data_IF_246212121426
#
_entry.id   IF_246212121426
#
_cell.length_a   1.000
_cell.length_b   1.000
_cell.length_c   1.000
_cell.angle_alpha   90.00
_cell.angle_beta   90.00
_cell.angle_gamma   90.00
#
_symmetry.space_group_name_H-M   'P 1'
#
loop_
_entity.id
_entity.type
_entity.pdbx_description
1 polymer ?
#
# COMPACT_ATOMS: atom_id res chain seq x y z
N UNK A 1 39.89 -8.40 -17.89
CA UNK A 1 39.54 -8.79 -16.52
C UNK A 1 38.74 -7.35 -15.77
N UNK A 2 37.84 -7.34 -15.70
CA UNK A 2 36.45 -5.93 -15.25
C UNK A 2 36.99 -5.66 -13.65
N UNK A 3 37.60 -5.28 -13.33
CA UNK A 3 38.31 -5.09 -11.79
C UNK A 3 36.48 -4.63 -10.69
N UNK A 4 36.28 -6.21 -10.22
CA UNK A 4 35.38 -5.84 -9.54
C UNK A 4 35.65 -5.29 -8.04
N UNK A 5 35.62 -4.42 -7.89
CA UNK A 5 35.65 -3.57 -6.84
C UNK A 5 35.01 -4.25 -5.68
N UNK A 6 34.46 -4.05 -4.32
CA UNK A 6 33.63 -4.85 -3.51
C UNK A 6 32.97 -3.61 -3.24
N UNK A 7 31.99 -3.90 -3.14
CA UNK A 7 31.11 -2.16 -2.69
C UNK A 7 30.60 -2.38 -1.44
N UNK A 8 31.35 -2.25 -0.41
CA UNK A 8 30.95 -2.13 0.69
C UNK A 8 29.85 -1.13 1.11
N UNK A 9 28.77 -1.89 2.06
CA UNK A 9 27.76 -0.65 2.06
C UNK A 9 28.41 0.31 3.32
N UNK A 10 27.43 1.60 3.40
CA UNK A 10 27.66 2.64 4.58
C UNK A 10 26.79 1.67 5.64
N UNK A 11 26.95 2.72 7.00
CA UNK A 11 26.22 2.18 7.75
C UNK A 11 24.52 2.84 7.84
N UNK A 12 24.48 4.14 6.93
CA UNK A 12 22.83 4.47 6.48
C UNK A 12 22.39 3.23 5.44
N UNK A 13 23.51 2.86 4.78
CA UNK A 13 22.59 1.85 3.76
C UNK A 13 22.16 0.48 4.45
N UNK A 14 23.04 0.29 5.20
CA UNK A 14 22.56 -1.33 5.91
C UNK A 14 21.59 -1.01 6.64
N UNK A 15 21.40 0.16 7.64
CA UNK A 15 19.65 0.71 8.08
C UNK A 15 18.48 0.73 7.42
N UNK A 16 19.02 0.79 5.98
CA UNK A 16 18.19 1.36 5.11
C UNK A 16 17.52 -0.13 4.35
N UNK A 17 18.47 -0.93 4.55
CA UNK A 17 18.16 -2.47 3.68
C UNK A 17 17.46 -3.00 5.11
N UNK A 18 17.78 -2.64 6.24
CA UNK A 18 17.12 -3.72 7.44
C UNK A 18 15.60 -3.27 7.31
N UNK A 19 15.23 -1.43 6.80
CA UNK A 19 14.06 -1.36 6.78
C UNK A 19 13.34 -1.68 5.83
N UNK A 20 13.50 -1.97 4.55
CA UNK A 20 13.11 -2.46 3.71
C UNK A 20 13.01 -4.02 3.70
N UNK A 21 13.96 -4.61 4.37
CA UNK A 21 13.55 -6.07 4.53
C UNK A 21 11.82 -6.37 5.36
N UNK A 22 12.24 -5.32 7.01
CA UNK A 22 11.03 -5.23 7.58
C UNK A 22 9.82 -5.07 6.79
N UNK A 23 9.76 -4.30 5.80
CA UNK A 23 8.67 -3.48 5.27
C UNK A 23 8.43 -5.32 4.37
N UNK A 24 8.78 -5.53 3.75
CA UNK A 24 8.83 -7.12 2.64
C UNK A 24 8.42 -7.57 3.87
N UNK A 25 8.89 -8.15 5.02
CA UNK A 25 8.48 -9.04 6.15
C UNK A 25 6.98 -9.05 6.06
N UNK A 26 6.52 -7.48 6.83
CA UNK A 26 5.14 -7.72 6.65
C UNK A 26 3.99 -7.91 5.71
N UNK A 27 4.91 -7.11 4.44
CA UNK A 27 4.11 -7.76 3.07
C UNK A 27 3.91 -9.07 3.09
N UNK A 28 5.35 -9.95 3.32
CA UNK A 28 5.13 -11.71 3.28
C UNK A 28 4.08 -11.76 3.81
N UNK A 29 4.19 -12.12 4.94
CA UNK A 29 3.41 -12.36 6.53
C UNK A 29 1.70 -12.30 5.92
N UNK A 30 1.57 -11.02 6.05
CA UNK A 30 0.06 -10.75 5.32
C UNK A 30 -0.07 -11.39 4.07
N UNK A 31 0.38 -11.32 3.04
CA UNK A 31 0.19 -12.15 1.96
C UNK A 31 0.12 -13.68 2.09
N UNK A 32 1.02 -14.56 2.99
CA UNK A 32 0.40 -15.77 3.48
C UNK A 32 -0.65 -16.37 4.31
N UNK A 33 -0.94 -14.97 5.15
CA UNK A 33 -2.27 -15.47 5.37
C UNK A 33 -3.28 -15.51 4.73
N UNK A 34 -4.24 -16.82 5.16
CA UNK A 34 -5.17 -17.50 4.35
C UNK A 34 -6.37 -16.49 4.37
N UNK A 35 -6.72 -15.45 5.40
CA UNK A 35 -7.70 -14.90 6.19
C UNK A 35 -7.36 -12.71 5.81
N UNK A 36 -6.23 -13.03 5.63
CA UNK A 36 -5.62 -11.44 5.27
C UNK A 36 -6.08 -10.74 4.26
N UNK A 37 -7.07 -9.39 4.76
CA UNK A 37 -7.59 -8.32 3.67
C UNK A 37 -5.90 -7.32 3.01
N UNK A 38 -6.28 -7.23 1.83
CA UNK A 38 -5.45 -5.72 1.88
C UNK A 38 -6.46 -4.42 1.58
N UNK A 39 -5.91 -3.67 1.79
CA UNK A 39 -6.26 -1.71 2.25
C UNK A 39 -5.51 -1.19 1.29
N UNK A 40 -6.22 -0.20 0.51
CA UNK A 40 -5.48 0.80 0.19
C UNK A 40 -5.79 2.08 -0.67
N UNK A 41 -5.53 3.27 0.52
CA UNK A 41 -6.75 4.28 0.27
C UNK A 41 -5.85 5.58 -0.68
N UNK A 42 -6.90 6.03 -1.58
CA UNK A 42 -6.73 7.37 -2.52
C UNK A 42 -7.66 8.36 -1.60
N UNK A 43 -6.77 9.42 -1.43
CA UNK A 43 -8.02 10.37 -0.76
C UNK A 43 -7.80 11.97 -1.64
N UNK A 44 -8.69 12.63 -1.89
CA UNK A 44 -8.56 14.12 -2.15
C UNK A 44 -8.88 15.29 -1.39
N UNK A 45 -8.44 16.14 -0.68
CA UNK A 45 -8.03 17.21 0.31
C UNK A 45 -9.31 17.75 0.01
N UNK A 46 -9.88 18.54 0.15
CA UNK A 46 -10.88 20.08 0.58
C UNK A 46 -10.04 20.79 -0.27
N UNK A 47 -10.58 21.23 -1.50
CA UNK A 47 -10.29 22.15 -2.76
C UNK A 47 -10.77 23.21 -3.57
N UNK A 48 -10.57 24.57 -2.56
CA UNK A 48 -11.27 25.31 -3.39
C UNK A 48 -10.80 26.33 -4.95
N UNK A 49 -12.14 26.02 -5.68
CA UNK A 49 -11.78 26.54 -7.04
C UNK A 49 -12.51 28.23 -6.90
N UNK A 50 -12.29 28.58 -7.60
CA UNK A 50 -13.08 30.32 -8.07
C UNK A 50 -14.57 29.79 -7.98
N UNK A 51 -15.10 28.54 -8.83
CA UNK A 51 -16.32 28.55 -8.54
C UNK A 51 -17.27 27.35 -8.05
N UNK A 52 -16.14 26.31 -7.12
CA UNK A 52 -17.08 25.64 -6.48
C UNK A 52 -15.95 24.93 -5.64
N UNK A 53 -16.47 24.85 -4.03
CA UNK A 53 -15.73 23.85 -2.85
C UNK A 53 -15.59 22.49 -3.29
N UNK A 54 -14.41 21.53 -4.12
CA UNK A 54 -14.70 20.89 -3.95
C UNK A 54 -13.94 19.75 -2.87
N UNK A 55 -15.16 19.04 -1.68
CA UNK A 55 -14.83 18.48 -0.83
C UNK A 55 -14.45 17.32 -0.59
N UNK A 56 -14.37 16.89 0.64
CA UNK A 56 -12.95 15.35 0.64
C UNK A 56 -13.47 14.87 0.23
N UNK A 57 -12.62 13.29 -0.77
CA UNK A 57 -13.56 12.19 -0.84
C UNK A 57 -12.35 11.17 -0.31
N UNK A 58 -13.00 9.96 -0.54
CA UNK A 58 -11.79 9.04 0.17
C UNK A 58 -12.30 7.66 -0.31
N UNK A 59 -10.98 7.21 -1.38
CA UNK A 59 -11.52 6.22 -1.81
C UNK A 59 -11.26 4.42 -1.59
N UNK A 60 -11.41 3.73 -0.91
CA UNK A 60 -10.94 2.15 -0.33
C UNK A 60 -11.07 1.48 -1.55
N UNK A 61 -9.43 1.09 -1.64
CA UNK A 61 -9.77 -0.35 -2.91
C UNK A 61 -9.29 -1.45 -1.98
N UNK A 62 -10.17 -2.11 -2.19
CA UNK A 62 -9.90 -3.42 -0.90
C UNK A 62 -9.48 -4.95 -1.89
N UNK A 63 -8.95 -5.43 -1.40
CA UNK A 63 -8.54 -6.90 -1.54
C UNK A 63 -8.56 -8.10 -0.59
N UNK A 64 -9.82 -9.42 -1.06
CA UNK A 64 -9.89 -9.78 -0.09
C UNK A 64 -9.93 -11.25 -0.51
N UNK A 65 -9.61 -12.04 0.15
CA UNK A 65 -9.69 -14.27 -0.26
C UNK A 65 -11.59 -13.71 -0.63
N UNK A 66 -11.70 -14.88 -1.60
CA UNK A 66 -12.78 -15.46 -2.62
C UNK A 66 -13.66 -16.48 -1.49
N UNK A 67 -12.99 -17.18 -0.91
CA UNK A 67 -13.44 -18.10 -0.16
C UNK A 67 -13.53 -17.25 1.16
N UNK A 68 -15.01 -17.58 1.46
CA UNK A 68 -15.19 -17.24 3.19
C UNK A 68 -14.64 -18.10 3.98
N UNK A 69 -13.99 -18.27 5.23
CA UNK A 69 -13.67 -18.72 6.34
C UNK A 69 -14.35 -20.01 6.24
N UNK A 70 -14.04 -21.04 5.45
CA UNK A 70 -14.14 -22.77 6.09
C UNK A 70 -13.03 -22.87 6.50
N UNK A 71 -13.42 -23.95 7.22
CA UNK A 71 -12.85 -24.65 8.31
C UNK A 71 -11.45 -25.38 7.86
N UNK A 72 -10.40 -25.21 8.88
CA UNK A 72 -9.66 -25.96 7.72
C UNK A 72 -9.72 -27.44 7.22
N UNK A 73 -9.86 -27.15 6.33
CA UNK A 73 -10.43 -28.56 5.28
C UNK A 73 -8.99 -28.87 4.43
N UNK A 74 -8.65 -30.32 4.87
CA UNK A 74 -7.34 -30.69 4.41
C UNK A 74 -6.91 -31.24 3.36
N UNK A 75 -7.18 -30.26 2.28
CA UNK A 75 -7.22 -30.50 0.90
C UNK A 75 -6.51 -29.98 0.09
N UNK A 76 -5.30 -29.74 -0.57
CA UNK A 76 -4.20 -29.01 -1.40
C UNK A 76 -3.59 -28.22 -0.63
N UNK A 77 -2.92 -28.13 0.25
CA UNK A 77 -2.14 -27.13 1.11
C UNK A 77 -0.90 -26.23 0.28
N UNK A 78 -0.91 -26.28 -1.45
CA UNK A 78 -0.13 -25.37 -2.08
C UNK A 78 -0.62 -24.26 -2.60
N UNK A 79 -2.38 -24.02 -2.69
CA UNK A 79 -3.17 -23.54 -3.76
C UNK A 79 -3.38 -22.37 -2.62
N UNK A 80 -2.78 -20.94 -2.89
CA UNK A 80 -3.37 -19.37 -2.30
C UNK A 80 -4.54 -18.73 -2.33
N UNK A 81 -5.49 -18.55 -1.40
CA UNK A 81 -6.97 -18.29 -1.96
C UNK A 81 -6.86 -16.89 -2.80
N UNK A 82 -7.78 -17.60 -3.83
CA UNK A 82 -7.86 -16.41 -5.14
C UNK A 82 -8.39 -15.09 -4.54
N UNK A 83 -7.94 -14.17 -4.94
CA UNK A 83 -8.26 -12.97 -4.45
C UNK A 83 -9.49 -12.05 -5.03
N UNK A 84 -9.84 -11.21 -4.87
CA UNK A 84 -11.43 -10.60 -5.11
C UNK A 84 -10.89 -8.98 -4.86
N UNK A 85 -11.50 -8.31 -5.83
CA UNK A 85 -11.15 -6.65 -6.14
C UNK A 85 -12.33 -6.19 -5.35
N UNK A 86 -12.80 -4.92 -4.80
CA UNK A 86 -13.92 -4.35 -5.15
C UNK A 86 -13.31 -2.67 -3.90
N UNK A 87 -14.12 -1.88 -4.67
CA UNK A 87 -13.72 -0.41 -4.30
C UNK A 87 -14.85 0.39 -3.39
N UNK A 88 -15.03 1.19 -2.85
CA UNK A 88 -15.64 1.68 -2.36
C UNK A 88 -15.09 2.99 -2.17
N UNK A 89 -15.83 4.12 -2.39
CA UNK A 89 -15.63 5.77 -2.62
C UNK A 89 -16.78 6.07 -1.48
N UNK A 90 -16.12 7.50 -1.16
CA UNK A 90 -16.94 8.20 -0.07
C UNK A 90 -16.60 9.64 -0.27
N UNK A 91 -17.73 10.18 -1.31
CA UNK A 91 -17.39 11.72 -1.60
C UNK A 91 -18.20 12.87 -0.51
N UNK A 92 -17.51 13.45 0.56
CA UNK A 92 -18.53 14.36 1.12
C UNK A 92 -19.30 15.42 0.57
N UNK A 93 -20.27 15.80 0.39
CA UNK A 93 -21.34 16.76 0.30
C UNK A 93 -21.03 18.17 0.91
N UNK A 94 -20.69 18.98 -0.04
CA UNK A 94 -20.82 20.62 1.11
C UNK A 94 -21.76 20.80 1.48
N UNK A 95 -21.88 21.08 3.18
CA UNK A 95 -23.09 21.34 3.93
C UNK A 95 -23.28 22.89 3.25
N UNK A 96 -24.13 23.43 2.38
CA UNK A 96 -24.72 24.82 2.32
C UNK A 96 -25.45 25.86 3.37
N UNK A 97 -24.60 26.59 4.00
CA UNK A 97 -25.03 26.97 5.32
C UNK A 97 -26.72 28.50 4.34
N UNK A 98 -26.38 27.90 3.45
CA UNK A 98 -27.54 29.63 2.94
C UNK A 98 -28.94 29.04 2.23
N UNK A 99 -29.03 28.03 1.63
CA UNK A 99 -30.25 27.22 1.10
C UNK A 99 -30.41 26.08 1.13
N UNK A 100 -31.11 25.48 1.43
CA UNK A 100 -32.02 24.24 1.73
C UNK A 100 -32.65 23.48 0.67
N UNK A 101 -33.10 24.66 -0.36
CA UNK A 101 -33.66 24.18 -1.68
C UNK A 101 -32.57 23.95 -3.19
N UNK A 102 -30.98 23.90 -2.92
CA UNK A 102 -30.00 23.82 -3.52
C UNK A 102 -29.14 22.88 -3.09
N UNK A 103 -29.55 22.28 -1.55
CA UNK A 103 -28.55 21.38 -0.95
C UNK A 103 -28.55 19.96 -1.98
N UNK A 104 -27.39 19.19 -2.35
CA UNK A 104 -27.55 18.05 -3.17
C UNK A 104 -27.90 17.11 -2.28
N UNK A 105 -28.58 16.10 -3.11
CA UNK A 105 -29.01 14.86 -2.18
C UNK A 105 -28.73 14.17 -2.00
N UNK A 106 -28.27 13.33 -0.16
CA UNK A 106 -27.46 11.93 -0.28
C UNK A 106 -27.61 11.07 -1.88
N UNK A 107 -26.48 10.31 -1.88
CA UNK A 107 -26.77 9.16 -3.15
C UNK A 107 -26.05 8.34 -2.96
N UNK A 108 -26.56 7.42 -3.20
CA UNK A 108 -25.20 6.04 -3.49
C UNK A 108 -25.71 5.28 -4.93
N UNK A 109 -24.60 4.73 -5.63
CA UNK A 109 -24.53 3.61 -6.59
C UNK A 109 -23.98 2.85 -6.22
N UNK A 110 -24.36 1.54 -6.75
CA UNK A 110 -23.42 0.55 -6.87
C UNK A 110 -23.65 0.21 -8.51
N UNK A 111 -21.78 0.08 -9.08
CA UNK A 111 -21.77 -0.82 -10.18
C UNK A 111 -20.69 -2.06 -10.06
N UNK A 112 -21.23 -2.97 -10.67
CA UNK A 112 -20.60 -4.21 -10.19
C UNK A 112 -19.94 -4.41 -8.72
N UNK A 113 -18.77 -4.76 -8.84
CA UNK A 113 -17.76 -4.62 -7.25
C UNK A 113 -17.45 -2.91 -6.69
N UNK A 114 -17.87 -2.06 -7.09
CA UNK A 114 -17.06 -0.79 -7.06
C UNK A 114 -18.88 -0.08 -6.53
N UNK A 115 -18.82 0.37 -5.40
CA UNK A 115 -19.41 0.93 -4.75
C UNK A 115 -19.33 3.07 -4.11
N UNK A 116 -20.32 3.95 -4.32
CA UNK A 116 -19.76 5.11 -4.43
C UNK A 116 -21.44 5.74 -3.55
N UNK A 117 -20.80 6.67 -2.59
CA UNK A 117 -21.53 7.38 -1.54
C UNK A 117 -21.23 8.71 -1.58
N UNK A 118 -21.97 9.30 -1.82
CA UNK A 118 -22.05 11.04 -1.21
C UNK A 118 -23.14 11.09 -0.55
N UNK A 119 -22.12 11.38 0.71
CA UNK A 119 -22.88 11.86 2.29
C UNK A 119 -22.82 12.96 2.71
N UNK A 120 -23.15 13.97 3.63
CA UNK A 120 -22.74 15.07 4.20
C UNK A 120 -21.75 14.81 5.26
N UNK A 121 -21.02 15.45 6.10
CA UNK A 121 -19.55 14.86 6.38
C UNK A 121 -19.68 13.72 7.77
N UNK A 122 -20.24 14.35 8.72
CA UNK A 122 -21.23 13.42 9.93
C UNK A 122 -21.40 11.90 9.18
N UNK A 123 -22.23 11.49 8.03
CA UNK A 123 -22.92 10.40 7.59
C UNK A 123 -21.57 9.56 6.50
N UNK A 124 -20.59 10.76 6.08
CA UNK A 124 -19.51 10.41 5.36
C UNK A 124 -18.32 9.34 6.50
N UNK A 125 -17.92 10.07 7.52
CA UNK A 125 -16.89 9.52 8.82
C UNK A 125 -17.77 8.47 9.61
N UNK A 126 -19.02 8.37 9.34
CA UNK A 126 -19.66 7.06 10.23
C UNK A 126 -19.70 6.05 9.29
N UNK A 127 -19.84 6.22 7.98
CA UNK A 127 -19.66 5.17 6.94
C UNK A 127 -18.48 4.54 6.31
N UNK A 128 -17.64 5.41 6.34
CA UNK A 128 -16.50 5.26 6.80
C UNK A 128 -15.52 4.13 7.52
N UNK A 129 -15.90 4.84 8.85
CA UNK A 129 -15.73 3.68 9.55
C UNK A 129 -16.32 2.74 9.84
N UNK A 130 -17.70 2.57 9.65
CA UNK A 130 -18.30 1.72 9.32
C UNK A 130 -17.94 0.05 8.33
N UNK A 131 -17.62 1.18 7.38
CA UNK A 131 -16.98 -0.14 6.22
C UNK A 131 -15.31 -0.63 6.98
N UNK A 132 -14.48 -0.01 7.81
CA UNK A 132 -13.41 -0.45 8.65
C UNK A 132 -13.88 -1.43 9.62
N UNK A 133 -14.86 -1.40 10.12
CA UNK A 133 -15.43 -2.03 11.26
C UNK A 133 -15.94 -3.39 10.75
N UNK A 134 -16.86 -3.18 9.49
CA UNK A 134 -17.59 -4.74 8.58
C UNK A 134 -16.18 -5.19 8.19
N UNK A 135 -15.21 -4.93 7.90
CA UNK A 135 -13.88 -5.69 6.94
C UNK A 135 -13.16 -5.84 8.52
N UNK A 136 -13.15 -5.36 9.34
CA UNK A 136 -12.02 -5.94 10.67
C UNK A 136 -13.11 -7.29 11.51
N UNK A 137 -14.50 -7.53 11.34
CA UNK A 137 -15.48 -8.34 11.79
C UNK A 137 -15.08 -9.71 10.76
N UNK A 138 -14.99 -9.40 10.07
CA UNK A 138 -14.98 -10.75 8.81
C UNK A 138 -13.14 -11.44 8.58
N UNK A 139 -12.35 -10.80 8.77
CA UNK A 139 -10.92 -11.38 8.40
C UNK A 139 -9.98 -11.52 9.79
N UNK A 140 -9.37 -12.00 9.53
CA UNK A 140 -7.90 -12.21 10.73
C UNK A 140 -7.25 -11.26 10.69
N UNK A 141 -6.57 -10.65 9.74
CA UNK A 141 -5.73 -9.35 9.75
C UNK A 141 -6.34 -8.23 8.64
N UNK A 142 -5.82 -7.18 8.66
CA UNK A 142 -6.18 -6.01 7.44
C UNK A 142 -4.82 -5.57 7.50
N UNK A 143 -4.45 -5.48 6.02
CA UNK A 143 -3.12 -5.39 5.85
C UNK A 143 -3.41 -3.69 5.00
N UNK A 144 -2.90 -2.57 5.80
CA UNK A 144 -3.27 -1.28 5.23
C UNK A 144 -1.80 -1.48 4.24
N UNK A 145 -1.65 -1.11 3.10
CA UNK A 145 -0.84 -1.11 1.94
C UNK A 145 -0.56 0.60 1.66
N UNK A 146 -0.07 1.10 2.06
CA UNK A 146 0.44 3.23 1.43
C UNK A 146 2.11 2.84 1.11
N UNK A 147 1.84 4.06 -0.01
CA UNK A 147 3.03 4.91 -0.45
C UNK A 147 3.28 6.19 -0.24
N UNK A 148 2.33 6.56 0.84
CA UNK A 148 2.86 8.02 1.68
C UNK A 148 1.90 7.63 3.09
N UNK A 149 2.89 7.43 4.26
CA UNK A 149 2.20 7.38 5.31
C UNK A 149 1.38 8.53 5.79
N UNK A 150 1.79 9.67 5.08
CA UNK A 150 1.58 11.32 6.03
C UNK A 150 -0.20 11.29 5.15
N UNK A 151 0.09 10.94 3.71
CA UNK A 151 -1.25 10.52 3.07
C UNK A 151 -2.26 9.97 3.45
N UNK A 152 -2.09 8.34 3.89
CA UNK A 152 -3.07 8.00 4.70
C UNK A 152 -3.13 8.22 5.81
N UNK A 153 -2.45 8.94 7.03
CA UNK A 153 -2.71 9.23 7.86
C UNK A 153 -3.62 10.65 8.05
N UNK A 154 -3.75 11.38 6.70
CA UNK A 154 -4.41 12.03 6.69
C UNK A 154 -5.50 11.89 6.26
N UNK A 155 -5.76 10.93 5.90
CA UNK A 155 -7.30 10.42 5.20
C UNK A 155 -7.67 9.81 6.48
N UNK A 156 -7.53 9.08 7.22
CA UNK A 156 -7.73 8.25 8.37
C UNK A 156 -8.18 9.85 9.52
N UNK A 157 -7.60 10.50 9.89
CA UNK A 157 -7.63 11.97 10.39
C UNK A 157 -9.10 12.71 9.94
N UNK A 158 -9.18 13.09 8.80
CA UNK A 158 -10.21 13.52 8.15
C UNK A 158 -11.84 12.67 8.12
N UNK A 159 -11.77 11.41 7.71
CA UNK A 159 -12.65 10.66 7.83
C UNK A 159 -13.09 10.10 9.32
N UNK A 160 -12.48 10.63 10.07
CA UNK A 160 -12.60 10.30 11.61
C UNK A 160 -12.28 8.21 11.52
N UNK A 161 -11.77 8.27 11.23
CA UNK A 161 -11.59 6.49 11.14
C UNK A 161 -10.25 6.26 11.66
N UNK A 162 -10.26 4.88 12.43
CA UNK A 162 -9.79 4.03 13.93
C UNK A 162 -9.10 2.92 12.92
N UNK A 163 -7.92 2.80 12.73
CA UNK A 163 -7.92 1.07 12.15
C UNK A 163 -7.81 0.23 13.68
N UNK A 164 -7.85 -0.99 13.37
CA UNK A 164 -8.45 -2.02 14.53
C UNK A 164 -6.84 -2.40 14.84
N UNK A 165 -6.72 -2.91 15.79
CA UNK A 165 -5.36 -3.29 16.56
C UNK A 165 -4.43 -4.46 15.74
N UNK A 166 -5.47 -4.98 14.62
CA UNK A 166 -4.99 -6.26 13.96
C UNK A 166 -4.33 -5.28 12.66
N UNK A 167 -4.13 -4.16 12.51
CA UNK A 167 -3.92 -3.73 11.05
C UNK A 167 -2.82 -3.86 11.06
N UNK A 168 -2.15 -4.22 10.04
CA UNK A 168 -0.57 -3.90 9.82
C UNK A 168 -0.18 -2.97 8.61
N UNK A 169 0.15 -1.92 9.04
CA UNK A 169 0.72 -1.05 8.25
C UNK A 169 1.57 -1.48 7.32
N UNK A 170 2.08 -1.49 5.79
CA UNK A 170 3.12 -1.75 5.02
C UNK A 170 3.21 -0.40 4.23
N UNK A 171 4.77 -0.24 4.04
CA UNK A 171 5.37 1.11 3.01
C UNK A 171 5.56 -0.03 2.29
N UNK A 172 4.83 0.08 0.79
CA UNK A 172 4.59 -0.75 -0.32
C UNK A 172 6.40 0.24 -1.21
N UNK A 173 6.53 1.44 -1.27
CA UNK A 173 8.19 1.83 -1.52
C UNK A 173 9.15 0.94 -0.49
N UNK A 174 8.84 1.31 0.22
CA UNK A 174 9.96 0.33 0.99
C UNK A 174 10.62 -1.63 0.50
N UNK A 175 8.95 -1.96 0.50
CA UNK A 175 8.76 -3.39 -0.33
C UNK A 175 9.34 -3.47 -1.28
N UNK A 176 8.82 -2.48 -2.43
CA UNK A 176 9.80 -2.17 -4.14
C UNK A 176 11.21 -2.03 -3.74
N UNK A 177 11.89 -0.78 -3.41
CA UNK A 177 12.96 -1.16 -2.66
C UNK A 177 13.47 -2.17 -2.39
N UNK A 178 13.71 -3.33 -1.83
CA UNK A 178 13.68 -4.46 -1.38
C UNK A 178 13.85 -5.79 -2.46
N UNK A 179 12.77 -5.37 -3.29
CA UNK A 179 12.23 -6.29 -4.55
C UNK A 179 13.35 -6.04 -5.74
N UNK A 180 13.33 -4.66 -5.68
CA UNK A 180 13.91 -4.29 -7.42
C UNK A 180 15.49 -3.94 -6.93
N UNK A 181 16.51 -4.59 -5.83
CA UNK A 181 17.33 -3.81 -5.50
C UNK A 181 18.57 -4.57 -6.74
N UNK A 182 18.33 -5.59 -6.97
CA UNK A 182 19.15 -6.31 -7.94
C UNK A 182 18.87 -6.04 -9.15
N UNK A 183 17.72 -6.22 -9.96
CA UNK A 183 17.44 -6.26 -11.49
C UNK A 183 16.54 -5.27 -11.62
N UNK A 184 16.46 -4.02 -11.09
CA UNK A 184 15.59 -2.91 -11.36
C UNK A 184 14.42 -3.22 -10.96
N UNK A 185 13.40 -2.11 -11.41
CA UNK A 185 11.87 -2.50 -12.10
C UNK A 185 11.32 -3.55 -12.43
N UNK A 186 10.89 -4.91 -12.46
CA UNK A 186 10.36 -5.53 -13.11
C UNK A 186 9.52 -5.07 -14.44
N UNK A 187 9.83 -5.58 -15.72
CA UNK A 187 9.52 -4.91 -16.39
C UNK A 187 7.44 -5.09 -16.88
N UNK A 188 7.04 -5.94 -16.12
CA UNK A 188 5.35 -6.47 -15.67
C UNK A 188 4.93 -5.30 -14.66
N UNK A 189 5.94 -4.16 -13.49
CA UNK A 189 5.79 -3.69 -12.93
C UNK A 189 5.67 -2.27 -13.48
N UNK A 190 6.24 -2.37 -14.14
CA UNK A 190 6.85 -0.63 -15.03
C UNK A 190 5.25 -0.19 -15.63
N UNK A 191 3.99 -1.11 -16.39
CA UNK A 191 2.81 -0.45 -16.73
C UNK A 191 2.16 0.04 -15.58
N UNK A 192 2.21 -0.08 -13.64
CA UNK A 192 1.96 0.13 -12.55
C UNK A 192 2.97 1.44 -11.81
N UNK A 193 3.84 1.47 -12.31
CA UNK A 193 4.92 2.33 -11.97
C UNK A 193 5.58 3.80 -12.60
N UNK A 194 4.93 3.35 -13.74
CA UNK A 194 5.81 4.50 -14.67
C UNK A 194 5.07 5.85 -14.71
N UNK A 195 3.07 5.86 -14.68
CA UNK A 195 2.76 6.89 -14.06
C UNK A 195 2.34 7.12 -12.83
N UNK A 196 3.02 6.41 -11.96
CA UNK A 196 2.63 6.86 -9.87
C UNK A 196 3.78 6.73 -9.39
N UNK A 197 4.87 6.14 -9.52
CA UNK A 197 6.24 6.30 -8.74
C UNK A 197 7.52 6.58 -9.60
N UNK A 198 7.89 8.10 -9.79
CA UNK A 198 8.70 8.70 -10.08
C UNK A 198 10.45 7.82 -9.46
N UNK A 199 11.19 7.82 -10.31
CA UNK A 199 12.51 7.95 -9.64
C UNK A 199 13.20 8.30 -9.65
N UNK A 200 14.17 9.12 -8.95
CA UNK A 200 14.85 10.10 -8.91
C UNK A 200 16.01 10.24 -8.03
N UNK A 201 17.16 9.89 -8.50
CA UNK A 201 18.69 9.36 -7.95
C UNK A 201 18.70 7.90 -7.73
N UNK A 202 18.03 7.36 -8.93
CA UNK A 202 18.11 6.12 -8.36
C UNK A 202 17.43 5.51 -7.19
N UNK A 203 16.26 6.53 -7.04
CA UNK A 203 15.23 5.56 -5.75
C UNK A 203 14.01 6.26 -6.05
N UNK A 204 13.13 5.44 -5.44
CA UNK A 204 11.69 5.95 -5.81
C UNK A 204 10.95 7.17 -5.48
N UNK A 205 10.72 8.53 -5.82
CA UNK A 205 10.75 9.30 -5.23
C UNK A 205 9.01 9.37 -4.77
N UNK A 206 9.06 9.65 -3.61
CA UNK A 206 7.73 9.74 -2.22
C UNK A 206 6.80 10.94 -3.44
N UNK A 207 7.21 12.33 -4.29
CA UNK A 207 6.68 12.90 -4.87
C UNK A 207 5.53 12.49 -5.63
N UNK A 208 4.60 12.88 -5.80
CA UNK A 208 3.34 12.69 -6.56
C UNK A 208 3.99 13.55 -7.46
N UNK A 209 4.28 13.37 -9.09
CA UNK A 209 4.57 14.26 -9.75
C UNK A 209 3.46 15.36 -9.93
N UNK A 210 3.55 16.43 -10.57
CA UNK A 210 2.39 17.21 -10.86
C UNK A 210 0.98 17.10 -11.00
N UNK A 211 0.10 17.67 -10.15
CA UNK A 211 -1.40 17.28 -10.11
C UNK A 211 -1.81 16.82 -11.98
N UNK A 212 -1.50 15.42 -12.83
CA UNK A 212 -2.43 15.64 -13.99
C UNK A 212 -3.01 14.57 -14.18
N UNK A 213 -3.93 14.28 -12.71
CA UNK A 213 -5.04 13.33 -12.75
C UNK A 213 -4.91 11.99 -13.23
N UNK A 214 -3.23 11.84 -13.63
CA UNK A 214 -2.91 10.03 -13.22
C UNK A 214 -2.43 9.79 -11.94
N UNK A 215 -2.20 10.39 -10.53
CA UNK A 215 -1.95 9.75 -9.58
C UNK A 215 -2.64 8.74 -8.85
N UNK A 216 -2.93 7.49 -9.31
CA UNK A 216 -3.95 6.54 -8.27
C UNK A 216 -2.71 6.15 -7.41
N UNK A 217 -3.66 5.66 -6.20
CA UNK A 217 -2.54 4.52 -5.82
C UNK A 217 -2.69 3.76 -6.48
N UNK A 218 -1.35 3.02 -6.56
CA UNK A 218 -0.85 1.78 -6.65
C UNK A 218 -1.73 0.26 -7.26
N UNK A 219 -2.56 0.17 -8.29
CA UNK A 219 -3.68 -0.26 -9.01
C UNK A 219 -3.64 -1.18 -7.62
N UNK A 220 -4.92 -1.16 -6.51
CA UNK A 220 -4.65 -2.71 -5.65
C UNK A 220 -3.96 -3.87 -6.37
N UNK A 221 -4.72 -4.21 -7.74
CA UNK A 221 -3.59 -5.69 -8.45
C UNK A 221 -2.41 -5.62 -8.08
N UNK A 222 -1.88 -4.70 -8.09
CA UNK A 222 0.30 -4.59 -7.80
C UNK A 222 -0.13 -5.56 -6.70
N UNK A 223 -0.55 -5.64 -6.00
CA UNK A 223 -0.23 -6.59 -4.80
C UNK A 223 -0.31 -8.02 -4.93
N UNK A 224 -0.82 -9.07 -6.27
CA UNK A 224 -0.61 -9.97 -7.10
C UNK A 224 0.59 -10.00 -7.25
N UNK A 225 1.32 -9.45 -8.00
CA UNK A 225 2.95 -9.79 -8.21
C UNK A 225 3.61 -9.01 -7.09
N UNK A 226 3.79 -7.84 -6.39
CA UNK A 226 4.50 -7.60 -5.39
C UNK A 226 4.29 -8.67 -3.70
N UNK A 227 3.01 -8.95 -3.14
CA UNK A 227 2.41 -10.29 -2.82
C UNK A 227 3.30 -11.18 -2.82
N UNK A 228 3.25 -11.86 -3.78
CA UNK A 228 4.19 -13.57 -4.01
C UNK A 228 5.90 -12.83 -3.79
N UNK A 229 6.03 -11.88 -4.76
CA UNK A 229 7.63 -11.43 -4.20
C UNK A 229 7.97 -11.16 -3.28
N UNK A 230 7.05 -10.91 -2.02
CA UNK A 230 7.34 -10.22 -0.93
C UNK A 230 7.99 -11.40 -0.31
N UNK A 231 7.22 -12.80 -0.69
CA UNK A 231 7.97 -14.00 0.39
C UNK A 231 9.12 -14.74 -0.79
N UNK A 232 8.71 -14.51 -2.17
CA UNK A 232 10.33 -15.32 -2.86
C UNK A 232 11.52 -14.70 -2.34
N UNK A 233 11.03 -13.20 -1.88
CA UNK A 233 12.44 -12.26 -1.56
C UNK A 233 13.11 -12.35 0.16
N UNK A 234 12.25 -12.88 0.95
CA UNK A 234 12.61 -13.10 2.39
C UNK A 234 13.52 -13.33 2.99
N UNK A 235 14.54 -13.88 2.29
CA UNK A 235 15.90 -14.32 3.10
C UNK A 235 16.80 -13.17 2.19
N UNK A 236 16.96 -12.25 1.24
CA UNK A 236 17.61 -11.67 0.46
C UNK A 236 18.63 -10.52 1.61
N UNK A 237 17.97 -10.00 2.91
CA UNK A 237 18.33 -9.15 3.72
C UNK A 237 19.33 -10.19 4.45
N UNK A 238 18.87 -11.43 5.17
CA UNK A 238 19.83 -12.23 5.89
C UNK A 238 21.37 -12.94 4.50
N UNK A 239 20.80 -12.69 3.11
CA UNK A 239 21.87 -13.13 2.49
C UNK A 239 22.86 -11.96 2.16
N UNK A 240 22.04 -10.59 1.85
CA UNK A 240 23.59 -9.14 1.47
C UNK A 240 24.30 -9.08 3.00
N UNK A 241 23.73 -9.00 4.31
CA UNK A 241 24.37 -9.07 5.47
C UNK A 241 25.42 -10.05 5.99
N UNK A 242 25.33 -11.41 5.19
CA UNK A 242 26.38 -12.69 4.90
C UNK A 242 27.47 -11.91 4.00
N UNK A 243 27.02 -11.72 2.88
CA UNK A 243 28.14 -11.31 2.02
C UNK A 243 28.81 -10.11 2.68
N UNK A 244 28.05 -8.77 2.91
CA UNK A 244 28.86 -7.80 3.53
C UNK A 244 30.08 -8.42 4.88
N UNK A 245 29.57 -8.85 5.64
CA UNK A 245 30.25 -9.41 6.26
C UNK A 245 31.99 -10.04 6.33
N UNK A 246 31.70 -10.89 5.00
CA UNK A 246 32.25 -11.83 4.65
C UNK A 246 33.55 -11.19 3.74
N UNK A 247 32.99 -10.06 2.81
CA UNK A 247 33.56 -9.15 2.34
C UNK A 247 34.60 -8.08 3.22
N UNK A 248 34.08 -7.64 4.26
CA UNK A 248 34.69 -7.05 5.34
C UNK A 248 35.66 -7.34 6.02
N UNK A 249 35.59 -9.10 6.30
CA UNK A 249 36.51 -10.12 6.62
C UNK A 249 37.53 -9.71 5.63
N UNK A 250 37.37 -9.74 4.45
CA UNK A 250 38.66 -10.12 3.26
C UNK A 250 39.30 -8.64 3.29
N UNK A 251 38.65 -8.21 3.11
CA UNK A 251 39.39 -6.54 2.95
C UNK A 251 40.42 -6.60 4.60
N UNK A 252 39.61 -6.57 6.09
CA UNK A 252 40.53 -6.53 6.95
C UNK A 252 41.57 -7.78 6.93
N UNK A 253 41.63 -8.59 6.21
CA UNK A 253 42.83 -9.49 6.04
C UNK A 253 43.98 -9.25 5.21
N UNK A 254 43.17 -8.13 4.00
CA UNK A 254 44.28 -7.93 2.89
C UNK A 254 44.92 -7.00 3.57
N UNK A 255 44.53 -6.25 4.39
CA UNK A 255 45.35 -4.73 5.13
C UNK A 255 45.79 -5.23 6.17
N UNK A 256 45.95 -6.28 7.04
CA UNK A 256 46.84 -6.51 7.85
C UNK A 256 47.61 -7.40 7.74
N UNK A 257 48.17 -7.79 6.18
CA UNK A 257 49.11 -8.66 5.62
C UNK A 257 49.97 -7.95 4.96
#
# INVERSE_FOLDING_TARGET
>A
MANFKPRFLSEPQLRRHEECAVENAKMADCWSGEQALFLTFNFSEQYKCRQYTLMPSLQMDIMTPVDKPTWPSSVDDDKKPLRQHCRRTIRMLEGTKCNKKVRPEPWYIRVDSNQTFELYSDDAMKKAQGIIDELSADYAAMCVVTHDIRHTTRALEIFDMKLPAKAVLVDLIKVLEHQTRDDGVPEELAAYTDDNIAVRNGRYDRKAGVSGGRLGMPYIRLLEIVGPAAEAHRRDFQKAEKEDTALKRIAGRLRNG
#
